data_IF_362674514522
#
_entry.id   IF_362674514522
#
_cell.length_a   1.000
_cell.length_b   1.000
_cell.length_c   1.000
_cell.angle_alpha   90.00
_cell.angle_beta   90.00
_cell.angle_gamma   90.00
#
_symmetry.space_group_name_H-M   'P 1'
#
loop_
_entity.id
_entity.type
_entity.pdbx_description
1 polymer ?
#
# COMPACT_ATOMS: atom_id res chain seq x y z
N UNK A 1 -1.77 14.84 -3.93
CA UNK A 1 -1.59 13.88 -3.62
C UNK A 1 -2.92 13.07 -4.93
N UNK A 2 -1.89 12.77 -5.52
CA UNK A 2 -2.60 11.76 -7.02
C UNK A 2 -3.29 10.44 -6.40
N UNK A 3 -4.71 10.84 -6.27
CA UNK A 3 -5.78 9.38 -5.92
C UNK A 3 -6.20 8.87 -6.84
N UNK A 4 -5.43 7.38 -7.36
CA UNK A 4 -5.84 6.76 -8.32
C UNK A 4 -7.18 6.26 -8.32
N UNK A 5 -7.71 6.65 -9.17
CA UNK A 5 -9.41 6.46 -8.93
C UNK A 5 -9.31 4.98 -10.08
N UNK A 6 -9.34 3.87 -8.84
CA UNK A 6 -8.63 2.51 -10.03
C UNK A 6 -10.02 2.18 -10.63
N UNK A 7 -9.42 2.15 -11.85
CA UNK A 7 -10.62 1.08 -13.04
C UNK A 7 -9.37 0.07 -13.39
N UNK A 8 -9.03 -1.03 -12.77
CA UNK A 8 -7.85 -1.87 -12.81
C UNK A 8 -7.84 -3.03 -11.31
N UNK A 9 -7.30 -4.15 -11.95
CA UNK A 9 -7.17 -5.47 -10.41
C UNK A 9 -6.05 -5.32 -9.87
N UNK A 10 -5.81 -3.93 -8.94
CA UNK A 10 -5.15 -3.54 -8.39
C UNK A 10 -5.66 -4.83 -7.07
N UNK A 11 -5.25 -5.24 -5.91
CA UNK A 11 -4.95 -6.22 -5.00
C UNK A 11 -4.43 -5.12 -4.02
N UNK A 12 -5.26 -5.03 -3.13
CA UNK A 12 -4.94 -4.03 -1.96
C UNK A 12 -4.92 -4.83 -0.56
N UNK A 13 -4.61 -5.80 0.25
CA UNK A 13 -5.14 -6.38 1.14
C UNK A 13 -5.33 -5.43 2.60
N UNK A 14 -6.63 -5.01 2.23
CA UNK A 14 -7.26 -3.81 3.09
C UNK A 14 -7.57 -4.43 4.87
N UNK A 15 -7.57 -5.55 4.78
CA UNK A 15 -7.67 -6.58 6.14
C UNK A 15 -6.41 -6.38 7.06
N UNK A 16 -5.09 -6.29 6.49
CA UNK A 16 -3.55 -5.89 6.89
C UNK A 16 -3.64 -4.60 7.11
N UNK A 17 -3.99 -3.65 6.40
CA UNK A 17 -4.01 -2.40 6.64
C UNK A 17 -5.25 -2.27 7.85
N UNK A 18 -6.22 -2.59 8.11
CA UNK A 18 -7.26 -2.52 9.18
C UNK A 18 -6.64 -3.21 10.66
N UNK A 19 -6.15 -4.35 10.44
CA UNK A 19 -5.61 -5.04 11.99
C UNK A 19 -4.06 -4.17 12.03
N UNK A 20 -3.56 -3.31 12.17
CA UNK A 20 -2.67 -2.22 12.45
C UNK A 20 -3.59 -1.04 13.32
N UNK A 21 -2.59 -0.73 14.62
CA UNK A 21 -2.76 0.46 15.21
C UNK A 21 -2.27 1.58 14.60
N UNK A 22 -3.27 2.52 14.23
CA UNK A 22 -2.42 3.71 13.80
C UNK A 22 -1.91 4.91 14.83
N UNK A 23 -0.82 5.36 14.23
CA UNK A 23 0.28 6.34 14.65
C UNK A 23 -0.56 7.50 14.75
N UNK A 24 -1.54 8.00 14.05
CA UNK A 24 -2.75 8.68 14.03
C UNK A 24 -3.40 8.67 13.86
N UNK A 25 -5.05 8.85 14.36
CA UNK A 25 -6.63 9.04 13.90
C UNK A 25 -7.28 10.19 13.93
N UNK A 26 -7.71 11.12 12.62
CA UNK A 26 -7.73 11.90 12.62
C UNK A 26 -9.42 11.91 12.26
N UNK A 27 -10.14 12.90 11.72
CA UNK A 27 -11.74 12.56 11.70
C UNK A 27 -11.82 12.02 10.12
N UNK A 28 -11.12 12.31 9.51
CA UNK A 28 -11.20 11.51 8.36
C UNK A 28 -10.15 10.57 7.26
N UNK A 29 -9.18 10.76 7.89
CA UNK A 29 -7.65 9.77 8.19
C UNK A 29 -7.46 9.34 8.77
N UNK A 30 -6.32 7.98 8.57
CA UNK A 30 -5.93 7.44 9.76
C UNK A 30 -4.45 7.32 9.19
N UNK A 31 -3.25 7.66 9.51
CA UNK A 31 -1.92 7.25 9.64
C UNK A 31 -1.68 6.68 10.28
N UNK A 32 -1.05 5.56 9.43
CA UNK A 32 -0.32 4.21 9.90
C UNK A 32 1.18 4.56 10.01
N UNK A 33 2.10 4.29 10.60
CA UNK A 33 3.30 3.69 10.60
C UNK A 33 3.78 2.35 10.41
N UNK A 34 4.66 2.41 9.37
CA UNK A 34 5.59 0.94 8.96
C UNK A 34 6.72 1.19 9.76
N UNK A 35 7.46 0.15 10.44
CA UNK A 35 9.01 -0.21 10.97
C UNK A 35 9.68 -0.20 9.76
N UNK A 36 9.39 -0.87 8.81
CA UNK A 36 10.17 -0.92 7.75
C UNK A 36 8.90 -0.04 5.89
N UNK A 37 9.97 0.62 5.17
CA UNK A 37 9.60 1.06 4.21
C UNK A 37 8.54 -0.25 3.58
N UNK A 38 7.19 -0.10 2.87
CA UNK A 38 6.73 -0.66 1.86
C UNK A 38 6.55 -0.75 0.07
N UNK A 39 6.82 -1.81 0.05
CA UNK A 39 7.19 -2.12 -1.64
C UNK A 39 6.12 -1.64 -2.44
N UNK A 40 5.94 -0.85 -3.46
CA UNK A 40 4.89 -0.68 -4.54
C UNK A 40 5.36 -0.95 -5.88
N UNK A 41 5.51 -1.63 -6.59
CA UNK A 41 5.35 -2.32 -7.62
C UNK A 41 4.38 -1.98 -8.53
N UNK A 42 4.88 -1.10 -9.80
CA UNK A 42 4.25 -0.26 -10.42
C UNK A 42 4.13 -1.04 -12.27
N UNK A 43 3.22 -1.83 -12.70
CA UNK A 43 3.31 -2.03 -14.27
C UNK A 43 2.58 -1.35 -15.12
N UNK A 44 3.76 0.11 -15.53
CA UNK A 44 3.10 1.08 -16.42
C UNK A 44 2.11 0.93 -17.69
N UNK A 45 3.09 -0.73 -18.40
CA UNK A 45 2.27 -0.91 -19.98
C UNK A 45 1.16 -1.92 -19.40
N UNK A 46 1.00 -2.30 -18.47
CA UNK A 46 -0.21 -3.14 -17.97
C UNK A 46 -1.18 -2.39 -17.29
N UNK A 47 -0.72 -1.08 -16.77
CA UNK A 47 -1.66 -0.41 -15.53
C UNK A 47 -1.75 -0.95 -14.26
N UNK A 48 -1.18 -1.65 -13.97
CA UNK A 48 -1.53 -2.66 -12.47
C UNK A 48 -0.10 -2.04 -11.77
N UNK A 49 -0.64 -2.42 -10.55
CA UNK A 49 -0.07 -1.76 -9.58
C UNK A 49 -0.25 -2.93 -8.23
N UNK A 50 0.82 -3.00 -7.71
CA UNK A 50 0.28 -4.65 -6.61
C UNK A 50 1.60 -3.47 -5.55
N UNK A 51 1.06 -3.29 -4.46
CA UNK A 51 1.77 -3.00 -2.86
C UNK A 51 1.79 -4.61 -2.15
N UNK A 52 3.18 -4.80 -1.85
CA UNK A 52 3.39 -5.82 -0.96
C UNK A 52 3.64 -5.33 -0.01
N UNK A 53 3.22 -6.10 1.14
CA UNK A 53 4.10 -5.83 2.98
C UNK A 53 5.30 -5.89 2.81
N UNK A 54 5.61 -4.85 4.03
CA UNK A 54 6.99 -4.62 4.70
C UNK A 54 7.70 -6.02 4.90
N UNK A 55 7.07 -6.89 4.78
CA UNK A 55 7.96 -8.41 5.01
C UNK A 55 7.76 -9.12 3.92
N UNK A 56 7.72 -8.86 2.64
CA UNK A 56 8.12 -9.05 1.46
C UNK A 56 8.86 -8.02 0.69
N UNK A 57 9.25 -6.82 1.45
CA UNK A 57 10.08 -6.05 0.42
C UNK A 57 11.29 -6.54 -0.18
N UNK A 58 11.65 -7.57 0.16
CA UNK A 58 12.93 -8.28 -0.88
C UNK A 58 12.71 -8.29 -2.31
N UNK A 59 11.25 -8.73 -2.75
CA UNK A 59 10.94 -8.26 -4.43
C UNK A 59 10.87 -7.28 -4.84
N UNK A 60 11.53 -5.59 -3.81
CA UNK A 60 11.14 -4.32 -4.33
C UNK A 60 12.87 -4.56 -4.77
N UNK A 61 14.02 -4.83 -4.69
CA UNK A 61 15.12 -4.73 -4.42
C UNK A 61 15.76 -5.03 -6.09
N UNK A 62 15.12 -5.75 -6.41
CA UNK A 62 15.39 -6.29 -7.99
C UNK A 62 14.65 -5.51 -8.70
#
# INVERSE_FOLDING_TARGET
LTVCRTTGDSRLDWDWFAAREAAHEGRYVRHLHLAKPLCVLIDGHKRQGVILPPDHSQDCDT
#
